data_IF_851290998130
#
_entry.id   IF_851290998130
#
_cell.length_a   1.000
_cell.length_b   1.000
_cell.length_c   1.000
_cell.angle_alpha   90.00
_cell.angle_beta   90.00
_cell.angle_gamma   90.00
#
_symmetry.space_group_name_H-M   'P 1'
#
loop_
_entity.id
_entity.type
_entity.pdbx_description
1 polymer ?
#
# COMPACT_ATOMS: atom_id res chain seq x y z
N UNK A 1 2.32 24.10 -1.28
CA UNK A 1 4.32 23.70 -1.80
C UNK A 1 4.66 22.46 -1.04
N UNK A 2 4.69 21.68 -1.86
CA UNK A 2 5.84 20.42 -1.00
C UNK A 2 5.80 19.65 -2.61
N UNK A 3 7.74 19.60 -1.73
CA UNK A 3 8.44 19.54 -3.00
C UNK A 3 8.73 18.03 -2.07
N UNK A 4 8.95 16.79 -2.83
CA UNK A 4 10.27 15.76 -2.80
C UNK A 4 10.35 15.23 -4.09
N UNK A 5 11.02 15.67 -4.73
CA UNK A 5 11.56 14.58 -6.22
C UNK A 5 12.70 13.76 -5.20
N UNK A 6 12.71 12.41 -5.66
CA UNK A 6 13.67 11.44 -5.53
C UNK A 6 13.48 10.32 -6.51
N UNK A 7 14.98 10.77 -7.60
CA UNK A 7 15.14 9.53 -8.58
C UNK A 7 15.78 7.85 -8.30
N UNK A 8 15.46 7.38 -8.43
CA UNK A 8 15.92 6.05 -7.96
C UNK A 8 16.52 5.29 -8.56
N UNK A 9 18.30 5.12 -9.25
CA UNK A 9 18.97 4.16 -9.80
C UNK A 9 19.62 3.63 -8.90
N UNK A 10 19.90 2.29 -9.49
CA UNK A 10 20.00 1.14 -8.68
C UNK A 10 21.47 0.87 -8.02
N UNK A 11 21.46 -0.32 -6.89
CA UNK A 11 22.55 -0.93 -6.31
C UNK A 11 23.24 -0.16 -5.17
N UNK A 12 22.72 1.51 -5.04
CA UNK A 12 22.97 1.92 -3.38
C UNK A 12 22.20 2.14 -2.55
N UNK A 13 20.78 1.47 -2.41
CA UNK A 13 19.93 1.73 -1.61
C UNK A 13 19.62 0.90 -0.54
N UNK A 14 20.03 -0.34 -0.33
CA UNK A 14 20.73 -0.98 0.57
C UNK A 14 21.10 -0.30 1.56
N UNK A 15 22.85 0.46 1.43
CA UNK A 15 23.84 0.99 1.98
C UNK A 15 22.99 2.37 2.61
N UNK A 16 22.35 3.09 1.58
CA UNK A 16 21.92 4.43 2.41
C UNK A 16 20.95 4.21 3.33
N UNK A 17 19.41 3.05 3.29
CA UNK A 17 18.53 2.59 3.87
C UNK A 17 19.86 1.85 5.76
N UNK A 18 20.63 1.42 5.62
CA UNK A 18 20.87 0.75 7.09
C UNK A 18 21.73 2.24 7.67
N UNK A 19 21.97 3.10 7.23
CA UNK A 19 23.07 4.35 7.90
C UNK A 19 22.52 5.27 8.69
N UNK A 20 21.08 5.17 8.01
CA UNK A 20 19.63 6.51 7.98
C UNK A 20 19.13 6.53 9.14
N UNK A 21 18.41 5.25 9.52
CA UNK A 21 17.32 4.58 10.34
C UNK A 21 17.65 4.23 11.53
N UNK A 22 17.15 4.54 12.72
CA UNK A 22 16.73 4.09 14.16
C UNK A 22 17.17 2.69 14.34
N UNK A 23 17.71 2.27 14.78
CA UNK A 23 17.55 0.92 15.43
C UNK A 23 16.16 0.20 15.38
N UNK A 24 14.86 0.67 15.85
CA UNK A 24 13.51 0.88 15.75
C UNK A 24 13.26 0.01 14.24
N UNK A 25 13.98 0.92 13.16
CA UNK A 25 13.35 0.44 11.84
C UNK A 25 14.26 -0.88 11.23
N UNK A 26 15.02 -1.96 11.85
CA UNK A 26 15.11 -2.98 11.24
C UNK A 26 14.58 -3.89 11.77
N UNK A 27 13.52 -3.74 11.71
CA UNK A 27 12.06 -4.58 12.20
C UNK A 27 11.68 -4.19 10.58
N UNK A 28 11.53 -3.04 10.39
CA UNK A 28 11.27 -3.03 8.73
C UNK A 28 12.09 -4.19 7.61
N UNK A 29 13.38 -4.06 7.88
CA UNK A 29 13.90 -4.95 6.85
C UNK A 29 14.05 -6.28 6.76
N UNK A 30 13.41 -6.53 8.25
CA UNK A 30 13.57 -8.42 8.78
C UNK A 30 11.58 -8.84 7.69
N UNK A 31 11.07 -7.90 7.45
CA UNK A 31 9.58 -7.80 7.02
C UNK A 31 10.03 -8.58 5.55
N UNK A 32 10.58 -7.66 4.67
CA UNK A 32 11.61 -7.89 3.41
C UNK A 32 12.25 -9.70 2.89
N UNK A 33 12.94 -9.44 4.30
CA UNK A 33 13.72 -11.21 4.38
C UNK A 33 12.70 -12.12 4.43
N UNK A 34 11.93 -12.05 5.60
CA UNK A 34 10.75 -12.97 5.95
C UNK A 34 9.93 -13.88 4.50
N UNK A 35 9.28 -12.80 3.72
CA UNK A 35 8.56 -12.74 2.67
C UNK A 35 9.59 -13.53 1.33
N UNK A 36 10.99 -13.77 1.50
CA UNK A 36 12.22 -14.27 0.27
C UNK A 36 11.82 -15.65 0.52
N UNK A 37 11.72 -16.44 2.13
CA UNK A 37 11.99 -17.86 2.25
C UNK A 37 10.44 -18.60 1.85
N UNK A 38 9.27 -17.83 1.11
CA UNK A 38 8.05 -18.45 0.84
C UNK A 38 8.56 -19.79 0.00
N UNK A 39 7.91 -20.81 -0.02
CA UNK A 39 7.28 -21.92 -0.97
C UNK A 39 6.58 -21.53 -1.68
N UNK A 40 6.80 -22.30 -3.19
CA UNK A 40 5.38 -22.48 -3.85
C UNK A 40 3.98 -22.47 -3.45
N UNK A 41 3.79 -23.03 -2.35
CA UNK A 41 2.25 -23.28 -2.00
C UNK A 41 2.18 -22.36 -1.32
N UNK A 42 3.01 -22.11 -0.45
CA UNK A 42 3.07 -20.85 0.06
C UNK A 42 2.34 -18.64 -0.83
N UNK A 43 3.40 -18.92 -1.74
CA UNK A 43 3.35 -18.15 -3.08
C UNK A 43 1.63 -18.30 -3.25
N UNK A 44 1.20 -19.40 -3.60
CA UNK A 44 0.11 -19.93 -4.41
C UNK A 44 -1.47 -19.50 -3.47
N UNK A 45 -1.12 -19.49 -2.12
CA UNK A 45 -2.18 -19.42 -1.13
C UNK A 45 -2.08 -18.05 -1.02
N UNK A 46 -0.82 -17.10 -0.65
CA UNK A 46 -1.07 -15.75 -0.58
C UNK A 46 -1.76 -14.70 -1.87
N UNK A 47 -1.72 -15.46 -2.98
CA UNK A 47 -2.50 -15.17 -4.55
C UNK A 47 -3.71 -15.46 -4.43
N UNK A 48 -4.17 -16.40 -4.05
CA UNK A 48 -5.35 -16.90 -3.59
C UNK A 48 -6.38 -16.51 -2.78
N UNK A 49 -5.76 -16.53 -1.31
CA UNK A 49 -6.28 -15.37 -0.38
C UNK A 49 -6.66 -13.99 -0.71
N UNK A 50 -5.39 -13.19 -1.20
CA UNK A 50 -5.54 -11.79 -1.55
C UNK A 50 -6.71 -11.99 -2.72
N UNK A 51 -7.25 -12.88 -3.95
CA UNK A 51 -8.07 -12.61 -4.80
C UNK A 51 -9.10 -12.77 -4.30
N UNK A 52 -9.18 -13.70 -2.94
CA UNK A 52 -10.84 -13.85 -2.39
C UNK A 52 -11.11 -12.77 -1.53
N UNK A 53 -9.96 -12.10 -0.78
CA UNK A 53 -9.89 -11.32 0.02
C UNK A 53 -10.39 -10.04 -0.51
N UNK A 54 -9.87 -9.62 -1.71
CA UNK A 54 -10.50 -8.53 -2.65
C UNK A 54 -11.88 -8.01 -3.23
N UNK A 55 -12.22 -9.32 -3.47
CA UNK A 55 -13.63 -9.92 -4.32
C UNK A 55 -14.94 -9.53 -3.49
N UNK A 56 -14.42 -10.66 -1.79
CA UNK A 56 -15.80 -10.83 -1.11
C UNK A 56 -15.55 -9.68 0.48
N UNK A 57 -14.79 -9.26 0.59
CA UNK A 57 -15.17 -8.02 1.68
C UNK A 57 -14.96 -6.35 1.11
N UNK A 58 -16.07 -5.52 1.85
CA UNK A 58 -15.22 -4.45 1.77
C UNK A 58 -14.37 -3.55 2.12
N UNK A 59 -14.37 -2.21 1.75
CA UNK A 59 -13.17 -1.51 1.97
C UNK A 59 -12.91 -1.27 3.39
N UNK A 60 -14.45 -1.62 4.44
CA UNK A 60 -13.86 -1.37 5.62
C UNK A 60 -13.32 -2.39 6.39
N UNK A 61 -14.15 -3.68 6.29
CA UNK A 61 -13.63 -4.91 6.56
C UNK A 61 -12.20 -5.38 6.12
N UNK A 62 -11.61 -5.25 5.15
CA UNK A 62 -10.41 -5.36 4.47
C UNK A 62 -9.34 -4.26 5.50
N UNK A 63 -9.68 -2.55 5.97
CA UNK A 63 -8.88 -1.55 6.41
C UNK A 63 -9.34 -2.51 8.31
N UNK A 64 -10.05 -2.83 8.96
CA UNK A 64 -10.25 -3.19 10.25
C UNK A 64 -9.40 -4.54 10.32
N UNK A 65 -9.21 -5.39 8.95
CA UNK A 65 -7.96 -6.50 9.08
C UNK A 65 -6.84 -6.25 9.27
N UNK A 66 -6.97 -5.35 8.75
CA UNK A 66 -5.60 -4.37 8.37
C UNK A 66 -4.82 -3.92 9.42
N UNK A 67 -5.52 -2.87 10.35
CA UNK A 67 -5.45 -2.94 11.72
C UNK A 67 -5.31 -4.01 12.79
N UNK A 68 -5.87 -4.52 12.78
CA UNK A 68 -5.69 -5.58 13.41
C UNK A 68 -4.19 -6.91 13.39
N UNK A 69 -4.06 -6.94 11.92
CA UNK A 69 -2.52 -7.44 12.09
C UNK A 69 -1.52 -6.19 12.14
N UNK A 70 -1.57 -5.03 11.97
CA UNK A 70 -0.89 -3.82 12.51
C UNK A 70 -1.03 -4.05 13.98
N UNK A 71 -1.70 -4.06 14.57
CA UNK A 71 -1.75 -4.14 15.94
C UNK A 71 -0.88 -5.26 16.77
N UNK A 72 -1.30 -6.45 16.03
CA UNK A 72 -0.46 -7.56 16.41
C UNK A 72 1.09 -7.68 16.05
N UNK A 73 1.37 -7.02 15.37
CA UNK A 73 2.45 -6.97 15.26
C UNK A 73 4.01 -6.24 15.77
N UNK A 74 2.76 -4.87 16.33
CA UNK A 74 3.27 -4.76 17.67
C UNK A 74 3.57 -4.99 18.84
N UNK A 75 3.05 -6.28 18.87
CA UNK A 75 2.85 -6.75 20.47
C UNK A 75 3.81 -8.35 20.03
N UNK A 76 3.54 -8.92 19.02
CA UNK A 76 4.50 -10.77 18.30
C UNK A 76 4.56 -10.24 17.28
N UNK A 77 5.83 -9.74 16.29
CA UNK A 77 6.24 -9.88 14.87
C UNK A 77 6.69 -11.38 14.90
N UNK A 78 5.89 -12.28 14.20
CA UNK A 78 5.28 -13.58 13.58
C UNK A 78 5.36 -13.78 11.90
N UNK A 79 6.27 -14.63 11.42
CA UNK A 79 6.04 -14.64 9.57
C UNK A 79 4.47 -14.74 9.32
N UNK A 80 3.15 -15.13 9.78
CA UNK A 80 2.15 -15.68 9.51
C UNK A 80 1.21 -14.04 9.89
N UNK A 81 1.44 -13.37 10.82
CA UNK A 81 1.06 -12.11 10.63
C UNK A 81 1.45 -11.19 10.05
N UNK A 82 2.72 -11.11 9.60
CA UNK A 82 3.66 -10.11 8.47
C UNK A 82 2.59 -10.52 7.19
N UNK A 83 2.56 -11.71 6.72
CA UNK A 83 1.73 -12.71 5.25
C UNK A 83 0.70 -12.22 5.15
N UNK A 84 0.28 -12.31 6.32
CA UNK A 84 -1.66 -11.99 6.59
C UNK A 84 -1.84 -10.27 6.13
N UNK A 85 -0.97 -9.40 6.77
CA UNK A 85 -0.78 -8.08 6.63
C UNK A 85 -0.90 -8.09 5.28
N UNK A 86 0.15 -8.48 4.65
CA UNK A 86 0.62 -8.14 3.45
C UNK A 86 -0.28 -8.66 2.24
N UNK A 87 -1.36 -9.71 2.43
CA UNK A 87 -2.47 -10.30 1.42
C UNK A 87 -3.85 -9.09 1.75
N UNK A 88 -3.58 -9.14 2.76
CA UNK A 88 -5.05 -7.73 3.47
C UNK A 88 -4.74 -6.28 2.79
N UNK A 89 -2.98 -6.37 2.38
CA UNK A 89 -3.01 -4.68 1.64
C UNK A 89 -3.29 -4.83 0.55
N UNK A 90 -2.64 -6.26 -0.10
CA UNK A 90 -2.60 -6.08 -1.62
C UNK A 90 -4.10 -6.75 -1.91
N UNK A 91 -4.85 -6.91 -1.08
CA UNK A 91 -6.49 -7.34 -1.70
C UNK A 91 -7.27 -6.06 -1.60
N UNK A 92 -6.72 -4.80 -0.56
CA UNK A 92 -7.75 -3.78 -0.53
C UNK A 92 -6.72 -3.53 -1.89
N UNK A 93 -5.95 -2.84 -2.20
CA UNK A 93 -5.37 -2.48 -3.07
C UNK A 93 -5.77 -2.27 -4.96
N UNK A 94 -5.63 -4.53 -5.08
CA UNK A 94 -6.53 -4.68 -6.18
C UNK A 94 -7.51 -4.94 -6.44
N UNK A 95 -8.51 -4.34 -5.25
CA UNK A 95 -9.96 -4.07 -5.07
C UNK A 95 -10.41 -2.89 -5.48
N UNK A 96 -9.31 -1.48 -5.29
CA UNK A 96 -9.54 0.09 -5.90
C UNK A 96 -9.59 -0.30 -6.91
N UNK A 97 -8.22 -1.44 -7.81
CA UNK A 97 -7.83 -1.19 -9.06
C UNK A 97 -8.70 -2.02 -9.75
N UNK A 98 -9.16 -2.75 -9.39
CA UNK A 98 -10.32 -3.31 -9.99
C UNK A 98 -11.87 -3.08 -10.00
N UNK A 99 -12.36 -2.04 -8.88
CA UNK A 99 -13.31 -1.01 -9.45
C UNK A 99 -12.91 0.21 -10.64
N UNK A 100 -11.71 0.40 -10.03
CA UNK A 100 -11.38 1.70 -11.10
C UNK A 100 -11.06 3.19 -10.02
N UNK A 101 -10.03 3.70 -9.82
CA UNK A 101 -9.95 5.03 -9.29
C UNK A 101 -11.25 5.68 -9.48
N UNK A 102 -11.14 6.06 -10.94
CA UNK A 102 -12.56 7.07 -11.25
C UNK A 102 -13.47 6.85 -10.68
N UNK A 103 -14.12 5.35 -10.53
CA UNK A 103 -15.27 5.06 -10.19
C UNK A 103 -15.36 5.19 -8.41
N UNK A 104 -14.26 5.37 -7.59
CA UNK A 104 -14.28 5.81 -6.47
C UNK A 104 -15.06 7.16 -5.63
N UNK A 105 -15.57 6.89 -4.46
CA UNK A 105 -16.19 7.73 -3.92
C UNK A 105 -14.77 8.93 -3.49
N UNK A 106 -14.66 10.46 -3.79
CA UNK A 106 -13.76 10.78 -2.71
C UNK A 106 -13.38 10.68 -1.19
N UNK A 107 -14.90 10.25 -0.77
CA UNK A 107 -14.43 10.02 0.78
C UNK A 107 -14.21 8.88 1.18
N UNK A 108 -14.10 7.92 0.31
CA UNK A 108 -13.37 6.77 0.62
C UNK A 108 -11.56 7.30 -0.17
N UNK A 109 -11.45 7.69 -0.60
CA UNK A 109 -9.84 7.90 -1.38
C UNK A 109 -9.44 8.76 -0.23
N UNK A 110 -10.19 10.01 -0.17
CA UNK A 110 -9.36 10.16 1.38
C UNK A 110 -9.47 9.73 2.88
N UNK A 111 -10.39 8.95 2.83
CA UNK A 111 -10.28 8.30 4.27
C UNK A 111 -8.95 6.99 4.36
N UNK A 112 -8.18 6.70 3.13
CA UNK A 112 -7.56 5.53 2.98
C UNK A 112 -6.22 6.40 2.27
N UNK A 113 -6.26 7.16 1.53
CA UNK A 113 -5.33 7.72 0.79
C UNK A 113 -3.68 8.09 2.01
N UNK A 114 -4.21 8.26 2.77
CA UNK A 114 -2.95 8.47 4.07
C UNK A 114 -1.74 6.85 4.66
N UNK A 115 -2.60 5.67 4.49
CA UNK A 115 -2.32 4.21 4.42
C UNK A 115 -1.63 4.22 2.81
N UNK A 116 -2.54 4.54 1.76
CA UNK A 116 -1.93 4.13 0.64
C UNK A 116 -0.42 4.25 0.52
N UNK A 117 -0.62 6.06 0.93
CA UNK A 117 1.00 6.72 1.05
C UNK A 117 2.45 5.80 1.71
N UNK A 118 1.30 5.73 3.15
CA UNK A 118 2.14 4.92 4.05
C UNK A 118 2.73 3.26 3.30
N UNK A 119 1.86 3.12 3.08
CA UNK A 119 2.28 1.12 2.39
C UNK A 119 3.31 1.72 1.56
N UNK A 120 3.75 2.36 0.66
CA UNK A 120 3.85 2.40 -0.35
C UNK A 120 5.62 2.96 0.52
N UNK A 121 5.91 4.08 1.12
CA UNK A 121 6.96 4.73 1.80
C UNK A 121 7.85 3.70 2.77
N UNK A 122 7.00 2.82 3.28
CA UNK A 122 7.47 2.39 4.40
C UNK A 122 7.54 0.74 4.22
N UNK A 123 6.54 0.05 3.36
CA UNK A 123 6.74 -1.34 2.66
C UNK A 123 7.43 -1.11 1.66
N UNK A 124 7.29 -0.44 1.19
CA UNK A 124 8.04 -0.43 -1.03
C UNK A 124 6.85 -1.18 -2.09
N UNK A 125 5.63 -1.10 -1.24
CA UNK A 125 4.81 -1.93 -2.26
C UNK A 125 4.40 -1.11 -3.06
N UNK A 126 4.98 -1.67 -4.81
CA UNK A 126 4.83 -0.60 -5.76
C UNK A 126 3.02 -1.05 -6.73
N UNK A 127 2.16 -1.27 -5.63
CA UNK A 127 0.76 -1.52 -5.91
C UNK A 127 0.46 0.05 -5.60
N UNK A 128 0.84 -0.14 -4.59
CA UNK A 128 0.39 1.30 -3.70
C UNK A 128 0.44 2.82 -4.14
N UNK A 129 2.35 2.82 -4.78
CA UNK A 129 2.41 3.77 -5.42
C UNK A 129 1.23 3.90 -7.12
N UNK A 130 1.06 2.31 -7.18
CA UNK A 130 0.18 2.43 -8.69
C UNK A 130 -1.18 3.56 -8.46
N UNK A 131 -1.74 2.78 -7.83
CA UNK A 131 -3.00 3.74 -6.68
C UNK A 131 -2.65 4.84 -6.63
N UNK A 132 -2.07 5.66 -5.76
CA UNK A 132 -1.87 6.81 -5.31
C UNK A 132 -1.73 7.53 -6.82
N UNK A 133 -0.66 7.54 -7.79
CA UNK A 133 -0.71 8.43 -8.85
C UNK A 133 -1.88 8.36 -9.75
N UNK A 134 -2.95 6.81 -9.64
CA UNK A 134 -3.82 6.90 -10.39
C UNK A 134 -4.74 8.17 -9.35
N UNK A 135 -4.61 8.18 -8.08
CA UNK A 135 -5.22 8.84 -7.58
C UNK A 135 -4.93 10.17 -7.98
N UNK A 136 -3.59 10.82 -7.69
CA UNK A 136 -3.02 11.79 -8.19
C UNK A 136 -3.58 12.59 -9.82
N UNK A 137 -3.65 11.58 -10.76
CA UNK A 137 -4.19 11.90 -11.80
C UNK A 137 -5.38 12.18 -12.23
N UNK A 138 -6.79 11.61 -11.17
CA UNK A 138 -7.59 11.62 -11.34
C UNK A 138 -8.23 13.18 -10.79
N UNK A 139 -7.30 13.85 -9.49
CA UNK A 139 -7.14 14.79 -8.84
C UNK A 139 -6.80 15.93 -9.93
N UNK A 140 -5.72 16.12 -10.72
CA UNK A 140 -5.52 16.89 -11.53
C UNK A 140 -6.49 16.68 -12.66
N UNK A 141 -7.09 16.15 -13.16
CA UNK A 141 -7.98 16.19 -14.38
C UNK A 141 -9.55 17.03 -13.64
N UNK A 142 -10.14 16.61 -12.36
CA UNK A 142 -10.90 16.90 -11.96
C UNK A 142 -10.99 19.15 -11.93
N UNK A 143 -9.74 19.01 -10.84
CA UNK A 143 -8.75 20.33 -10.52
C UNK A 143 -9.28 21.00 -11.80
N UNK A 144 -8.69 20.69 -13.09
CA UNK A 144 -8.63 21.50 -14.41
C UNK A 144 -10.23 21.38 -15.03
N UNK A 145 -11.32 20.69 -14.71
CA UNK A 145 -12.44 21.00 -14.80
C UNK A 145 -13.47 22.06 -14.17
N UNK A 146 -12.74 22.25 -13.23
CA UNK A 146 -13.46 23.59 -12.05
C UNK A 146 -12.88 24.87 -12.76
N UNK A 147 -11.65 24.92 -12.85
CA UNK A 147 -10.91 26.28 -13.59
C UNK A 147 -11.72 26.62 -14.41
N UNK A 148 -12.06 25.54 -15.61
CA UNK A 148 -12.76 25.65 -16.95
C UNK A 148 -14.13 26.43 -16.85
N UNK A 149 -14.42 25.82 -15.98
CA UNK A 149 -16.26 25.74 -15.54
C UNK A 149 -16.61 26.83 -14.82
N UNK A 150 -15.75 27.99 -14.40
CA UNK A 150 -16.33 29.29 -13.89
C UNK A 150 -15.31 30.53 -14.82
N UNK A 151 -15.08 30.15 -15.85
CA UNK A 151 -15.03 30.84 -17.24
C UNK A 151 -16.46 31.26 -18.18
N UNK A 152 -17.61 30.81 -17.83
CA UNK A 152 -18.30 30.98 -18.41
C UNK A 152 -19.76 31.57 -17.92
#
# INVERSE_FOLDING_TARGET
MFYLFILFHSNNILNVLLGIFPTEYLNYCEYRLALIDLSDKEYKFMIDFTSFLSRYYSFDDLFEMYQECYYMQNYNVNTDTIRDEYCVIIAFLKKMTDIGINNLEWSLIDRYSPYIDLWFLRDGIVQAHTVAFAIYDRSNKEQRYDEVGDEF
#
